data_IF_807298912967
#
_entry.id   IF_807298912967
#
_cell.length_a   1.000
_cell.length_b   1.000
_cell.length_c   1.000
_cell.angle_alpha   90.00
_cell.angle_beta   90.00
_cell.angle_gamma   90.00
#
_symmetry.space_group_name_H-M   'P 1'
#
loop_
_entity.id
_entity.type
_entity.pdbx_description
1 polymer ?
#
# COMPACT_ATOMS: atom_id res chain seq x y z
N UNK A 1 7.61 -41.51 16.82
CA UNK A 1 7.18 -40.84 18.19
C UNK A 1 8.74 -39.67 18.73
N UNK A 2 9.10 -39.30 17.85
CA UNK A 2 10.46 -38.14 17.95
C UNK A 2 10.12 -36.93 18.98
N UNK A 3 10.90 -36.72 19.50
CA UNK A 3 11.75 -35.86 20.26
C UNK A 3 11.45 -34.49 20.39
N UNK A 4 11.15 -33.89 21.82
CA UNK A 4 11.01 -32.51 21.92
C UNK A 4 12.44 -31.50 22.02
N UNK A 5 13.27 -31.01 21.36
CA UNK A 5 14.53 -30.27 21.16
C UNK A 5 13.54 -28.87 21.49
N UNK A 6 14.08 -28.64 22.70
CA UNK A 6 13.95 -27.00 23.49
C UNK A 6 15.20 -26.15 22.88
N UNK A 7 15.24 -25.24 22.24
CA UNK A 7 15.90 -24.49 22.22
C UNK A 7 15.72 -22.87 22.58
N UNK A 8 16.20 -22.47 24.01
CA UNK A 8 16.63 -20.90 24.01
C UNK A 8 15.88 -19.71 23.44
N UNK A 9 14.87 -19.40 24.57
CA UNK A 9 14.46 -17.90 24.16
C UNK A 9 15.31 -17.01 25.28
N UNK A 10 16.09 -16.31 24.84
CA UNK A 10 17.12 -14.91 25.29
C UNK A 10 17.13 -13.91 24.23
N UNK A 11 16.64 -12.89 23.87
CA UNK A 11 17.25 -11.83 24.61
C UNK A 11 16.14 -10.70 24.57
N UNK A 12 15.26 -9.92 24.53
CA UNK A 12 15.82 -8.83 25.46
C UNK A 12 15.23 -8.37 26.65
N UNK A 13 15.56 -7.89 27.82
CA UNK A 13 15.17 -7.05 28.65
C UNK A 13 15.01 -5.87 29.45
N UNK A 14 14.23 -5.04 28.96
CA UNK A 14 14.33 -3.56 29.58
C UNK A 14 13.25 -3.19 29.81
N UNK A 15 12.12 -2.76 30.39
CA UNK A 15 12.18 -2.13 32.02
C UNK A 15 10.81 -1.58 31.92
N UNK A 16 9.79 -2.07 32.95
CA UNK A 16 8.21 -1.49 33.37
C UNK A 16 8.62 -0.03 33.96
N UNK A 17 7.73 1.20 33.62
CA UNK A 17 7.60 2.29 33.42
C UNK A 17 6.21 2.75 33.84
N UNK A 18 6.38 3.64 34.90
CA UNK A 18 4.58 3.76 35.66
C UNK A 18 3.73 4.61 35.07
N UNK A 19 2.32 3.66 35.16
CA UNK A 19 0.87 4.18 34.59
C UNK A 19 0.71 5.42 35.70
N UNK A 20 0.67 6.88 34.87
CA UNK A 20 -0.36 7.56 35.31
C UNK A 20 -1.48 7.90 35.11
N UNK A 21 -2.52 8.04 36.21
CA UNK A 21 -3.84 8.41 35.99
C UNK A 21 -4.27 9.73 36.61
N UNK A 22 -4.65 10.64 35.65
CA UNK A 22 -5.92 11.92 36.05
C UNK A 22 -6.71 12.25 34.67
N UNK A 23 -7.79 12.34 34.57
CA UNK A 23 -8.86 12.88 36.03
C UNK A 23 -9.44 14.45 35.36
N UNK A 24 -10.30 14.72 34.68
CA UNK A 24 -11.51 15.32 34.46
C UNK A 24 -11.24 17.03 34.33
N UNK A 25 -11.87 16.93 33.37
CA UNK A 25 -13.42 18.06 33.70
C UNK A 25 -14.03 18.40 32.66
N UNK A 26 -15.06 18.28 32.65
CA UNK A 26 -16.32 19.29 31.41
C UNK A 26 -16.72 20.27 31.82
N UNK A 27 -16.71 20.89 30.47
CA UNK A 27 -17.21 22.23 30.57
C UNK A 27 -18.30 22.43 28.94
N UNK A 28 -19.60 22.13 28.95
CA UNK A 28 -20.48 22.18 28.52
C UNK A 28 -20.45 23.91 27.90
N UNK A 29 -20.23 24.28 26.78
CA UNK A 29 -20.27 25.51 26.02
C UNK A 29 -21.19 24.87 25.03
N UNK A 30 -22.67 25.79 25.17
CA UNK A 30 -23.92 25.50 23.88
C UNK A 30 -23.64 26.73 23.28
N UNK A 31 -23.09 26.20 21.58
CA UNK A 31 -22.70 27.57 20.70
C UNK A 31 -23.19 26.71 19.52
N UNK A 32 -24.34 27.34 18.15
CA UNK A 32 -25.02 26.56 17.29
C UNK A 32 -23.70 26.31 16.35
N UNK A 33 -23.46 25.66 16.05
CA UNK A 33 -22.42 24.91 15.18
C UNK A 33 -23.31 25.54 13.61
N UNK A 34 -22.60 26.51 13.09
CA UNK A 34 -22.75 26.90 11.37
C UNK A 34 -21.86 25.70 10.85
N UNK A 35 -22.37 24.64 10.50
CA UNK A 35 -21.40 23.32 9.59
C UNK A 35 -20.50 24.23 8.53
N UNK A 36 -19.42 24.98 9.33
CA UNK A 36 -18.59 24.77 7.74
C UNK A 36 -18.21 23.22 7.42
N UNK A 37 -18.16 23.76 6.07
CA UNK A 37 -18.38 22.14 5.41
C UNK A 37 -16.98 21.92 4.61
N UNK A 38 -16.04 21.57 5.55
CA UNK A 38 -14.85 20.90 5.83
C UNK A 38 -15.37 19.47 5.75
N UNK A 39 -15.30 18.40 5.02
CA UNK A 39 -15.56 17.00 4.89
C UNK A 39 -14.00 16.96 5.42
N UNK A 40 -14.13 15.91 6.72
CA UNK A 40 -13.13 15.53 7.36
C UNK A 40 -12.98 14.17 7.21
N UNK A 41 -11.88 13.72 7.18
CA UNK A 41 -11.78 11.81 6.58
C UNK A 41 -10.56 11.84 8.02
N UNK A 42 -10.73 11.66 9.27
CA UNK A 42 -9.62 11.17 10.14
C UNK A 42 -9.37 10.12 9.86
N UNK A 43 -10.00 9.23 9.35
CA UNK A 43 -9.63 7.21 8.95
C UNK A 43 -8.56 6.96 8.26
N UNK A 44 -8.96 8.74 6.56
CA UNK A 44 -8.28 8.13 5.59
C UNK A 44 -6.66 8.84 5.68
N UNK A 45 -5.23 7.99 5.85
CA UNK A 45 -4.83 8.27 6.15
C UNK A 45 -3.41 8.57 4.60
N UNK A 46 -3.22 9.55 4.00
CA UNK A 46 -2.93 9.34 2.79
C UNK A 46 -1.38 9.71 3.07
N UNK A 47 -0.59 9.32 2.04
CA UNK A 47 0.73 8.78 2.08
C UNK A 47 1.38 8.66 0.50
N UNK A 48 2.98 8.36 0.81
CA UNK A 48 3.61 7.92 -0.71
C UNK A 48 4.46 7.06 -0.47
N UNK A 49 4.83 6.20 -1.16
CA UNK A 49 5.94 4.91 -1.00
C UNK A 49 7.18 5.80 -0.83
N UNK A 50 8.04 4.87 -0.40
CA UNK A 50 9.55 5.50 -0.43
C UNK A 50 10.43 4.03 0.57
N UNK A 51 11.75 4.52 0.34
CA UNK A 51 12.67 3.46 0.37
C UNK A 51 13.23 4.11 2.25
N UNK A 52 14.58 3.24 2.33
CA UNK A 52 15.22 3.35 3.45
C UNK A 52 15.69 5.07 3.59
N UNK A 53 16.38 5.52 2.57
CA UNK A 53 16.57 6.89 2.27
C UNK A 53 15.68 8.00 2.24
N UNK A 54 14.53 7.77 2.54
CA UNK A 54 13.35 8.48 2.40
C UNK A 54 12.70 8.37 3.60
N UNK A 55 13.58 7.58 4.58
CA UNK A 55 12.63 7.61 6.31
C UNK A 55 12.22 8.64 7.12
N UNK A 56 13.64 9.53 6.95
CA UNK A 56 13.89 10.46 7.98
C UNK A 56 12.89 11.50 7.35
N UNK A 57 12.56 11.88 6.15
CA UNK A 57 11.96 13.13 5.40
C UNK A 57 10.34 12.44 5.44
N UNK A 58 10.22 11.09 5.25
CA UNK A 58 9.02 10.91 5.26
C UNK A 58 8.35 10.74 6.78
N UNK A 59 8.81 9.68 7.92
CA UNK A 59 8.28 9.95 9.28
C UNK A 59 7.82 11.36 9.65
N UNK A 60 8.88 12.22 9.38
CA UNK A 60 8.50 13.62 9.65
C UNK A 60 7.07 14.22 9.39
N UNK A 61 6.83 13.59 7.93
CA UNK A 61 5.64 14.32 7.39
C UNK A 61 3.88 13.37 7.54
N UNK A 62 4.43 12.42 7.59
CA UNK A 62 2.99 11.08 6.89
C UNK A 62 2.93 10.59 8.26
N UNK A 63 2.01 9.75 8.71
CA UNK A 63 1.46 8.91 9.78
C UNK A 63 1.42 7.47 9.78
N UNK A 64 1.33 7.06 7.68
CA UNK A 64 1.95 5.95 7.40
C UNK A 64 2.47 6.10 6.63
N UNK A 65 2.92 5.05 6.09
CA UNK A 65 4.30 5.21 5.09
C UNK A 65 3.93 3.87 4.46
N UNK A 66 4.32 3.74 3.26
CA UNK A 66 4.60 2.35 2.23
C UNK A 66 6.43 2.04 2.24
N UNK A 67 6.88 1.01 3.16
CA UNK A 67 8.14 0.97 3.25
C UNK A 67 8.31 0.06 1.30
N UNK A 68 9.11 0.12 0.78
CA UNK A 68 9.24 -0.65 -0.81
C UNK A 68 10.91 -1.62 -0.27
N UNK A 69 11.98 -1.15 0.37
CA UNK A 69 12.94 -1.95 0.52
C UNK A 69 12.71 -2.85 0.60
N UNK A 70 11.78 -3.80 1.21
CA UNK A 70 11.51 -4.70 1.51
C UNK A 70 11.12 -5.63 0.56
N UNK A 71 10.86 -5.30 -0.96
CA UNK A 71 10.76 -5.62 -2.11
C UNK A 71 12.20 -6.02 -2.85
N UNK A 72 12.92 -5.28 -3.05
CA UNK A 72 14.35 -5.77 -3.60
C UNK A 72 15.24 -6.50 -2.94
N UNK A 73 15.17 -6.43 -1.37
CA UNK A 73 16.25 -7.27 -0.57
C UNK A 73 15.69 -7.17 0.76
N UNK A 74 16.72 -7.83 1.61
CA UNK A 74 16.25 -7.63 3.00
C UNK A 74 16.86 -6.39 3.61
N UNK A 75 15.35 -5.98 4.66
CA UNK A 75 15.24 -4.61 5.53
C UNK A 75 16.95 -5.01 6.29
N UNK A 76 16.98 -4.17 6.75
CA UNK A 76 18.36 -4.26 7.22
C UNK A 76 17.70 -3.75 9.00
N UNK A 77 18.94 -4.08 9.75
CA UNK A 77 18.41 -3.87 11.29
C UNK A 77 18.30 -2.39 11.70
N UNK A 78 18.97 -1.57 11.06
CA UNK A 78 19.64 0.01 11.12
C UNK A 78 17.99 0.22 10.32
N UNK A 79 17.48 -0.28 9.47
CA UNK A 79 16.01 0.26 9.73
C UNK A 79 14.67 -0.16 10.08
N UNK A 80 14.70 -1.45 10.63
CA UNK A 80 13.68 -1.53 11.79
C UNK A 80 13.83 -0.54 13.12
N UNK A 81 15.20 -0.76 13.57
CA UNK A 81 15.13 0.11 14.85
C UNK A 81 14.90 1.75 14.01
N UNK A 82 15.25 2.65 12.96
CA UNK A 82 14.65 3.95 12.49
C UNK A 82 13.03 3.77 13.02
N UNK A 83 12.68 2.51 12.27
CA UNK A 83 10.64 2.69 11.90
C UNK A 83 10.21 2.28 13.74
N UNK A 84 10.72 1.06 14.31
CA UNK A 84 10.62 1.47 15.48
C UNK A 84 10.98 2.63 16.56
N UNK A 85 12.07 2.61 16.71
CA UNK A 85 12.25 3.58 17.86
C UNK A 85 12.14 4.80 17.85
N UNK A 86 12.18 5.86 16.08
CA UNK A 86 12.05 6.90 16.15
C UNK A 86 10.65 7.55 15.60
N UNK A 87 9.64 6.56 15.54
CA UNK A 87 8.50 7.09 14.72
C UNK A 87 7.45 6.84 16.11
N UNK A 88 6.44 8.15 16.06
CA UNK A 88 5.38 8.18 17.11
C UNK A 88 4.71 7.05 17.50
N UNK A 89 3.80 7.37 18.95
CA UNK A 89 2.64 6.30 18.77
C UNK A 89 1.55 6.40 17.78
N UNK A 90 1.06 5.23 17.10
CA UNK A 90 0.13 5.45 16.00
C UNK A 90 0.50 5.50 14.74
N UNK A 91 1.90 5.91 14.65
CA UNK A 91 2.70 5.31 13.25
C UNK A 91 2.44 4.64 12.41
N UNK A 92 2.24 4.21 11.05
CA UNK A 92 1.68 2.76 11.11
C UNK A 92 3.08 2.74 9.58
N UNK A 93 3.55 1.38 9.33
CA UNK A 93 4.20 1.32 8.11
C UNK A 93 3.55 -0.18 7.29
N UNK A 94 3.03 0.43 5.98
CA UNK A 94 3.13 -0.99 5.16
C UNK A 94 4.24 -0.87 4.92
N UNK A 95 4.33 -2.39 4.74
CA UNK A 95 5.87 -3.11 3.73
C UNK A 95 5.36 -3.62 3.00
N UNK A 96 6.06 -3.38 2.04
CA UNK A 96 5.87 -4.11 0.42
C UNK A 96 6.87 -5.62 0.58
N UNK A 97 5.84 -6.53 0.11
CA UNK A 97 6.51 -8.28 0.28
C UNK A 97 7.72 -8.08 -0.15
N UNK A 98 8.46 -8.86 -0.01
CA UNK A 98 9.63 -9.42 -0.89
C UNK A 98 9.16 -9.73 -2.29
N UNK A 99 9.75 -9.75 -3.27
CA UNK A 99 9.57 -9.78 -4.88
C UNK A 99 9.23 -11.41 -4.86
N UNK A 100 10.25 -12.36 -4.27
CA UNK A 100 9.99 -13.68 -4.18
C UNK A 100 8.90 -14.23 -3.66
N UNK A 101 7.93 -13.60 -2.97
CA UNK A 101 6.75 -13.79 -2.23
C UNK A 101 5.55 -13.59 -3.07
N UNK A 102 6.05 -12.77 -3.80
CA UNK A 102 4.70 -12.13 -4.98
C UNK A 102 4.92 -12.73 -6.44
N UNK A 103 5.67 -13.51 -6.53
CA UNK A 103 5.75 -14.57 -7.65
C UNK A 103 6.52 -13.31 -8.88
N UNK A 104 7.49 -12.93 -8.28
CA UNK A 104 8.22 -12.17 -8.79
C UNK A 104 10.12 -12.76 -9.23
N UNK A 105 10.53 -12.79 -10.24
CA UNK A 105 11.52 -13.06 -9.95
C UNK A 105 12.66 -12.40 -9.38
N UNK A 106 13.77 -13.14 -8.44
CA UNK A 106 14.25 -12.36 -7.43
C UNK A 106 16.13 -12.49 -7.35
N UNK A 107 16.61 -11.19 -7.92
CA UNK A 107 17.93 -10.97 -8.05
C UNK A 107 18.62 -12.65 -6.82
N UNK A 108 19.95 -12.89 -7.24
CA UNK A 108 20.72 -13.49 -6.16
C UNK A 108 20.85 -12.82 -4.88
N UNK A 109 21.41 -11.35 -5.15
CA UNK A 109 22.02 -10.86 -3.85
C UNK A 109 20.56 -10.37 -3.21
N UNK A 110 19.47 -10.65 -3.42
CA UNK A 110 18.49 -9.60 -2.71
C UNK A 110 17.83 -11.09 -1.85
N UNK A 111 18.49 -11.92 -1.97
CA UNK A 111 17.99 -13.70 -1.08
C UNK A 111 18.37 -13.34 -0.19
N UNK A 112 18.21 -13.24 1.33
CA UNK A 112 18.77 -14.20 2.53
C UNK A 112 19.79 -14.85 2.42
N UNK A 113 21.33 -14.93 2.94
CA UNK A 113 22.20 -15.64 3.08
C UNK A 113 21.21 -17.15 3.72
N UNK A 114 20.88 -17.19 4.71
CA UNK A 114 20.15 -18.62 4.97
C UNK A 114 19.32 -19.40 4.38
N UNK A 115 18.75 -18.40 3.44
CA UNK A 115 17.56 -19.17 1.77
C UNK A 115 18.19 -19.68 1.38
N UNK A 116 19.59 -18.50 0.68
CA UNK A 116 20.42 -19.24 -0.21
C UNK A 116 21.32 -20.56 -0.11
N UNK A 117 21.48 -20.84 0.90
CA UNK A 117 22.02 -21.73 1.45
C UNK A 117 20.96 -23.43 1.22
N UNK A 118 20.07 -22.76 1.02
CA UNK A 118 18.71 -24.26 1.18
C UNK A 118 18.82 -24.34 -0.62
N UNK A 119 18.85 -23.40 -1.12
CA UNK A 119 19.33 -23.97 -2.67
C UNK A 119 19.77 -25.05 -3.27
N UNK A 120 18.93 -25.80 -4.35
CA UNK A 120 19.34 -27.01 -4.75
C UNK A 120 20.83 -26.73 -5.55
N UNK A 121 21.59 -27.38 -6.00
CA UNK A 121 22.64 -27.08 -6.85
C UNK A 121 22.61 -26.29 -7.87
N UNK A 122 21.66 -27.02 -8.87
CA UNK A 122 21.39 -26.02 -9.93
C UNK A 122 20.85 -24.94 -10.05
N UNK A 123 20.40 -24.58 -8.75
CA UNK A 123 20.29 -22.86 -8.78
C UNK A 123 21.16 -22.09 -8.51
N UNK A 124 22.10 -22.43 -7.87
CA UNK A 124 22.88 -21.49 -6.99
C UNK A 124 23.75 -20.81 -7.90
N UNK A 125 23.82 -21.16 -9.15
CA UNK A 125 24.68 -20.28 -10.21
C UNK A 125 23.71 -19.78 -11.08
N UNK A 126 22.55 -19.72 -10.95
CA UNK A 126 21.69 -18.51 -11.78
C UNK A 126 21.63 -17.10 -10.87
N UNK A 127 21.66 -15.67 -11.60
CA UNK A 127 21.64 -14.77 -11.45
C UNK A 127 20.25 -14.02 -10.66
N UNK A 128 19.43 -14.88 -11.39
CA UNK A 128 18.05 -14.58 -10.83
C UNK A 128 17.72 -15.65 -10.57
N UNK A 129 16.47 -15.62 -9.13
CA UNK A 129 16.12 -17.02 -8.93
C UNK A 129 14.20 -16.90 -9.49
N UNK A 130 13.58 -17.59 -10.24
CA UNK A 130 12.00 -17.62 -10.29
C UNK A 130 11.52 -18.39 -9.38
N UNK A 131 10.13 -17.75 -8.54
CA UNK A 131 9.49 -18.69 -7.79
C UNK A 131 9.17 -19.60 -8.18
N UNK A 132 8.21 -19.63 -9.57
CA UNK A 132 8.29 -20.98 -10.30
C UNK A 132 8.85 -22.18 -10.03
N UNK A 133 10.42 -22.12 -10.07
CA UNK A 133 11.28 -22.96 -10.38
C UNK A 133 11.62 -23.50 -8.50
N UNK A 134 11.47 -22.96 -7.59
CA UNK A 134 11.92 -22.54 -6.21
C UNK A 134 10.83 -24.06 -5.89
N UNK A 135 12.05 -25.32 -4.96
CA UNK A 135 11.24 -25.98 -4.41
C UNK A 135 9.96 -25.32 -2.49
N UNK A 136 9.33 -25.85 -2.55
CA UNK A 136 8.30 -25.25 -1.37
C UNK A 136 9.33 -24.75 -0.40
N UNK A 137 9.97 -25.55 0.04
CA UNK A 137 10.80 -25.70 1.17
C UNK A 137 12.11 -24.60 1.50
N UNK A 138 11.94 -23.54 0.26
CA UNK A 138 13.23 -23.12 -0.29
C UNK A 138 11.53 -21.44 -0.06
N UNK A 139 10.61 -21.93 -0.72
CA UNK A 139 10.09 -20.28 -0.71
C UNK A 139 9.09 -20.32 0.96
N UNK A 140 9.20 -21.47 1.59
CA UNK A 140 8.64 -21.30 3.08
C UNK A 140 9.88 -21.04 3.86
N UNK A 141 10.94 -20.98 3.68
CA UNK A 141 12.40 -20.62 4.55
C UNK A 141 12.15 -19.20 4.09
N UNK A 142 12.13 -18.42 2.71
CA UNK A 142 11.76 -16.85 2.53
C UNK A 142 10.88 -16.18 2.92
N UNK A 143 9.59 -16.94 3.07
CA UNK A 143 8.79 -16.59 3.74
C UNK A 143 9.08 -16.43 5.55
N UNK A 144 9.04 -17.03 6.29
CA UNK A 144 10.12 -17.28 7.52
C UNK A 144 10.80 -16.70 7.96
N UNK A 145 11.77 -16.03 7.14
CA UNK A 145 12.58 -14.94 7.36
C UNK A 145 12.21 -13.96 6.68
N UNK A 146 11.34 -13.43 5.88
CA UNK A 146 10.32 -12.58 5.69
C UNK A 146 9.71 -12.09 7.07
N UNK A 147 8.95 -12.77 7.67
CA UNK A 147 7.78 -12.49 9.06
C UNK A 147 8.85 -12.27 9.93
N UNK A 148 10.16 -13.21 10.25
CA UNK A 148 10.82 -12.72 11.47
C UNK A 148 11.38 -11.45 11.43
N UNK A 149 11.66 -10.75 10.38
CA UNK A 149 12.36 -9.38 9.97
C UNK A 149 11.15 -8.45 10.29
N UNK A 150 10.04 -8.65 9.70
CA UNK A 150 9.13 -7.76 10.15
C UNK A 150 8.29 -7.48 11.29
N UNK A 151 8.67 -8.77 11.72
CA UNK A 151 7.87 -8.91 13.67
C UNK A 151 7.75 -7.93 14.37
N UNK A 152 9.19 -7.05 14.82
CA UNK A 152 9.17 -6.22 15.31
C UNK A 152 8.31 -4.88 15.25
N UNK A 153 7.86 -5.05 13.94
CA UNK A 153 7.08 -3.77 13.38
C UNK A 153 5.60 -4.03 14.01
N UNK A 154 5.50 -5.41 14.10
CA UNK A 154 3.97 -6.39 14.78
C UNK A 154 3.45 -5.94 16.44
N UNK A 155 4.97 -6.65 16.58
CA UNK A 155 5.08 -6.62 18.03
C UNK A 155 5.05 -4.88 18.91
N UNK A 156 5.28 -4.35 17.97
CA UNK A 156 5.28 -2.50 18.84
C UNK A 156 4.19 -2.00 18.19
N UNK A 157 3.05 -2.41 17.71
CA UNK A 157 1.74 -1.88 17.33
C UNK A 157 2.05 -0.97 15.79
N UNK A 158 3.26 -0.97 15.49
CA UNK A 158 3.77 0.11 14.15
C UNK A 158 3.21 -0.78 12.88
N UNK A 159 2.83 -2.38 12.37
CA UNK A 159 2.88 -2.47 11.27
C UNK A 159 0.96 -2.14 11.01
N UNK A 160 1.18 -2.00 9.65
CA UNK A 160 0.20 -1.19 9.26
C UNK A 160 -0.91 -2.53 8.44
N UNK A 161 0.19 -2.81 7.20
CA UNK A 161 -0.05 -4.24 6.35
C UNK A 161 1.16 -4.46 5.99
N UNK A 162 0.85 -5.89 5.43
CA UNK A 162 2.01 -7.06 4.22
C UNK A 162 1.63 -6.62 3.37
N UNK A 163 1.95 -5.61 1.80
CA UNK A 163 1.42 -5.53 1.04
C UNK A 163 2.00 -6.46 -0.57
N UNK A 164 1.49 -7.94 -0.20
CA UNK A 164 1.40 -8.17 -1.80
C UNK A 164 1.07 -7.52 -3.02
N UNK A 165 2.63 -7.41 -3.54
CA UNK A 165 2.09 -6.78 -5.03
C UNK A 165 2.39 -7.99 -6.35
N UNK A 166 1.57 -8.39 -6.62
CA UNK A 166 1.25 -9.73 -7.45
C UNK A 166 1.68 -8.98 -8.76
N UNK A 167 2.28 -9.88 -10.07
CA UNK A 167 2.68 -9.38 -11.45
C UNK A 167 1.51 -9.85 -12.43
N UNK A 168 1.03 -9.34 -13.68
CA UNK A 168 -0.10 -9.77 -14.30
C UNK A 168 -0.28 -10.82 -14.93
N UNK A 169 0.64 -11.90 -14.40
CA UNK A 169 0.81 -13.17 -14.92
C UNK A 169 -0.09 -14.23 -13.87
N UNK A 170 0.13 -13.65 -12.56
CA UNK A 170 -0.76 -14.05 -11.67
C UNK A 170 -2.25 -14.01 -12.10
N UNK A 171 -3.21 -15.16 -12.69
CA UNK A 171 -4.11 -14.97 -12.64
C UNK A 171 -4.95 -15.82 -11.89
N UNK A 172 -6.43 -15.81 -11.71
CA UNK A 172 -6.84 -16.03 -11.50
C UNK A 172 -7.27 -17.97 -11.17
N UNK A 173 -7.42 -18.86 -10.27
CA UNK A 173 -6.93 -20.42 -10.39
C UNK A 173 -6.88 -20.90 -9.56
N UNK A 174 -7.00 -22.54 -9.22
CA UNK A 174 -6.98 -23.16 -8.52
C UNK A 174 -5.46 -22.74 -7.45
N UNK A 175 -4.40 -22.79 -8.03
CA UNK A 175 -2.92 -22.72 -8.21
C UNK A 175 -2.35 -21.37 -7.28
N UNK A 176 -3.67 -20.12 -7.84
CA UNK A 176 -3.14 -19.07 -7.12
C UNK A 176 -4.32 -18.67 -5.99
N UNK A 177 -5.36 -19.06 -6.03
CA UNK A 177 -5.78 -19.41 -5.05
C UNK A 177 -5.30 -20.02 -3.43
N UNK A 178 -4.75 -21.30 -4.06
CA UNK A 178 -3.53 -22.30 -3.23
C UNK A 178 -2.72 -21.63 -2.26
N UNK A 179 -2.21 -20.55 -3.19
CA UNK A 179 -1.06 -19.84 -3.07
C UNK A 179 -1.25 -18.40 -2.07
N UNK A 180 -2.74 -17.80 -2.21
CA UNK A 180 -2.87 -17.04 -1.06
C UNK A 180 -2.96 -17.28 -0.25
N UNK A 181 -3.89 -18.69 0.24
CA UNK A 181 -4.46 -19.35 1.34
C UNK A 181 -2.80 -19.81 1.86
N UNK A 182 -2.23 -20.27 1.53
CA UNK A 182 -0.54 -20.70 2.09
C UNK A 182 -0.60 -19.53 2.89
N UNK A 183 -0.35 -18.23 1.93
CA UNK A 183 0.37 -17.20 2.52
C UNK A 183 -0.24 -16.33 3.66
N UNK A 184 -1.88 -16.66 3.82
CA UNK A 184 -2.51 -16.61 4.92
C UNK A 184 -2.11 -17.36 6.11
N UNK A 185 -1.85 -18.51 6.01
CA UNK A 185 -1.81 -19.71 7.16
C UNK A 185 -0.47 -19.52 7.49
N UNK A 186 0.21 -19.22 7.06
CA UNK A 186 1.76 -19.08 7.05
C UNK A 186 2.11 -17.94 7.66
N UNK A 187 1.36 -17.08 7.35
CA UNK A 187 1.73 -15.22 8.24
C UNK A 187 0.44 -14.98 9.37
N UNK A 188 -0.03 -15.62 9.93
CA UNK A 188 -0.80 -15.99 11.16
C UNK A 188 -2.10 -14.85 11.33
N UNK A 189 -1.63 -14.04 11.80
CA UNK A 189 -2.56 -12.95 12.33
C UNK A 189 -2.21 -11.44 11.86
N UNK A 190 -0.77 -11.83 10.75
CA UNK A 190 -0.09 -10.67 10.15
C UNK A 190 -1.68 -9.34 9.16
N UNK A 191 -1.93 -8.32 9.04
CA UNK A 191 -2.80 -7.56 8.59
C UNK A 191 -1.82 -7.84 6.81
N UNK A 192 -2.47 -8.53 6.09
CA UNK A 192 -2.14 -8.52 4.67
C UNK A 192 -3.01 -8.02 3.59
N UNK A 193 -2.60 -7.67 2.70
CA UNK A 193 -3.45 -6.73 1.64
C UNK A 193 -2.70 -7.45 -0.19
N UNK A 194 -3.25 -7.48 -0.58
CA UNK A 194 -3.79 -8.33 -1.85
C UNK A 194 -3.54 -6.95 -2.90
N UNK A 195 -2.72 -7.04 -3.46
CA UNK A 195 -2.72 -6.51 -4.77
C UNK A 195 -2.69 -7.11 -6.20
N UNK A 196 -4.01 -7.30 -6.97
CA UNK A 196 -3.91 -8.34 -8.16
C UNK A 196 -3.91 -6.90 -9.25
N UNK A 197 -2.82 -7.66 -10.76
CA UNK A 197 -3.03 -6.82 -11.78
C UNK A 197 -3.59 -7.00 -12.83
N UNK A 198 -3.75 -8.52 -12.73
CA UNK A 198 -4.81 -9.38 -14.10
C UNK A 198 -6.29 -8.54 -13.73
N UNK A 199 -6.24 -7.79 -14.82
CA UNK A 199 -8.12 -7.66 -15.29
C UNK A 199 -8.75 -8.90 -14.52
N UNK A 200 -8.75 -10.23 -14.92
CA UNK A 200 -9.52 -11.19 -15.08
C UNK A 200 -10.06 -11.13 -13.52
N UNK A 201 -9.35 -11.06 -12.71
CA UNK A 201 -9.31 -11.15 -10.90
C UNK A 201 -11.22 -10.48 -10.67
N UNK A 202 -10.98 -9.31 -10.85
CA UNK A 202 -12.30 -8.43 -10.87
C UNK A 202 -13.12 -7.82 -12.54
N UNK A 203 -13.39 -8.87 -13.25
CA UNK A 203 -13.86 -8.32 -14.19
C UNK A 203 -15.59 -8.48 -13.69
N UNK A 204 -16.29 -8.19 -14.62
CA UNK A 204 -18.03 -8.58 -14.42
C UNK A 204 -18.26 -10.25 -14.13
N UNK A 205 -17.53 -11.45 -14.41
CA UNK A 205 -17.68 -12.61 -13.64
C UNK A 205 -16.97 -12.70 -12.49
N UNK A 206 -15.75 -12.39 -12.46
CA UNK A 206 -14.98 -13.23 -11.11
C UNK A 206 -14.77 -11.84 -10.31
N UNK A 207 -15.45 -10.59 -10.31
CA UNK A 207 -15.47 -9.98 -8.69
C UNK A 207 -15.77 -10.41 -7.66
N UNK A 208 -17.06 -10.84 -7.89
CA UNK A 208 -17.65 -10.63 -6.37
C UNK A 208 -17.08 -11.91 -5.67
N UNK A 209 -16.82 -13.45 -6.23
CA UNK A 209 -16.28 -14.21 -6.05
C UNK A 209 -14.70 -14.05 -5.25
N UNK A 210 -13.91 -13.42 -6.10
CA UNK A 210 -12.93 -12.79 -5.60
C UNK A 210 -13.12 -12.01 -4.79
N UNK A 211 -14.00 -10.99 -4.70
CA UNK A 211 -13.88 -10.15 -2.95
C UNK A 211 -14.17 -11.00 -1.83
N UNK A 212 -15.03 -12.11 -1.92
CA UNK A 212 -15.55 -13.13 -1.14
C UNK A 212 -14.55 -14.07 -0.53
N UNK A 213 -14.12 -14.35 -1.75
CA UNK A 213 -12.69 -15.17 -1.33
C UNK A 213 -11.91 -13.98 -0.10
N UNK A 214 -11.37 -12.98 -0.70
CA UNK A 214 -10.46 -12.71 -0.01
C UNK A 214 -11.01 -11.88 1.22
N UNK A 215 -12.06 -11.48 1.73
CA UNK A 215 -12.50 -11.65 2.96
C UNK A 215 -12.97 -12.72 3.52
N UNK A 216 -12.88 -14.28 3.37
CA UNK A 216 -13.25 -15.05 3.88
C UNK A 216 -11.54 -15.38 4.35
N UNK A 217 -10.99 -14.96 3.69
CA UNK A 217 -9.48 -15.52 3.81
C UNK A 217 -8.70 -14.32 4.78
N UNK A 218 -9.69 -13.32 5.28
CA UNK A 218 -8.87 -12.20 6.11
C UNK A 218 -7.86 -11.43 5.18
N UNK A 219 -7.62 -11.43 4.15
CA UNK A 219 -7.04 -10.77 2.92
C UNK A 219 -8.04 -9.54 2.53
N UNK A 220 -6.65 -7.74 3.01
CA UNK A 220 -7.34 -6.97 2.16
C UNK A 220 -7.16 -6.88 0.56
N UNK A 221 -8.08 -6.59 0.07
CA UNK A 221 -8.22 -6.42 -1.09
C UNK A 221 -7.69 -4.62 -1.01
N UNK A 222 -6.58 -4.39 -2.24
CA UNK A 222 -6.01 -3.66 -2.39
C UNK A 222 -6.82 -2.67 -3.76
N UNK A 223 -7.25 -1.48 -3.53
CA UNK A 223 -7.96 -0.51 -4.36
C UNK A 223 -6.55 -0.44 -5.33
N UNK A 224 -7.21 -0.42 -6.63
CA UNK A 224 -5.71 0.51 -7.00
C UNK A 224 -6.35 1.26 -8.09
N UNK A 225 -5.94 2.58 -8.49
CA UNK A 225 -5.95 3.19 -9.46
C UNK A 225 -4.57 2.88 -10.69
N UNK A 226 -4.62 3.33 -11.82
CA UNK A 226 -3.93 2.53 -12.52
C UNK A 226 -4.20 2.94 -13.76
N UNK A 227 -3.37 2.88 -14.95
CA UNK A 227 -4.22 3.29 -17.01
C UNK A 227 -4.87 1.94 -17.16
N UNK A 228 -6.63 2.50 -17.48
CA UNK A 228 -7.23 1.90 -17.97
C UNK A 228 -7.83 1.15 -19.42
N UNK A 229 -8.04 0.49 -19.91
CA UNK A 229 -8.38 -0.30 -21.23
C UNK A 229 -7.35 -1.27 -21.56
N UNK A 230 -6.26 -2.22 -20.57
CA UNK A 230 -5.53 -2.88 -20.73
C UNK A 230 -5.90 -4.00 -19.73
N UNK A 231 -5.23 -5.60 -20.13
CA UNK A 231 -5.68 -6.21 -19.44
C UNK A 231 -4.06 -7.08 -17.83
N UNK A 232 -3.76 -5.84 -18.12
CA UNK A 232 -2.46 -6.02 -17.20
C UNK A 232 -2.91 -4.60 -15.95
N UNK A 233 -3.99 -3.89 -15.85
CA UNK A 233 -4.68 -3.51 -15.24
C UNK A 233 -5.85 -3.55 -14.48
N UNK A 234 -6.00 -3.25 -13.54
CA UNK A 234 -7.56 -3.81 -12.98
C UNK A 234 -8.22 -2.37 -12.81
N UNK A 235 -9.57 -2.08 -12.58
CA UNK A 235 -10.85 -1.08 -12.12
C UNK A 235 -10.73 -0.50 -11.35
N UNK A 236 -10.49 0.75 -11.33
CA UNK A 236 -10.76 1.32 -9.86
C UNK A 236 -12.10 1.21 -9.13
N UNK A 237 -11.71 0.01 -8.62
CA UNK A 237 -12.53 -0.61 -7.87
C UNK A 237 -12.84 -0.15 -6.27
N UNK A 238 -13.57 -0.03 -5.33
CA UNK A 238 -13.54 0.64 -4.12
C UNK A 238 -14.35 -0.44 -3.28
N UNK A 239 -13.47 -1.66 -2.44
CA UNK A 239 -14.08 -2.46 -1.66
C UNK A 239 -13.19 -2.78 -0.86
N UNK A 240 -13.78 -3.23 0.36
CA UNK A 240 -13.47 -3.33 1.66
C UNK A 240 -13.67 -4.93 1.88
N UNK A 241 -12.69 -5.92 2.13
CA UNK A 241 -12.72 -7.15 2.55
C UNK A 241 -12.24 -7.36 3.63
N UNK A 242 -12.11 -6.17 4.41
CA UNK A 242 -11.38 -6.74 6.02
C UNK A 242 -11.52 -4.99 6.58
N UNK A 243 -11.32 -5.04 7.90
CA UNK A 243 -11.50 -4.05 8.82
C UNK A 243 -9.92 -2.67 8.15
N UNK A 244 -9.62 -3.01 7.53
CA UNK A 244 -8.36 -2.18 7.05
C UNK A 244 -8.54 -1.88 5.46
N UNK A 245 -8.86 -0.69 5.10
CA UNK A 245 -8.77 -0.37 3.40
C UNK A 245 -7.31 0.28 3.22
N UNK A 246 -6.90 -0.43 1.92
CA UNK A 246 -5.75 0.25 1.32
C UNK A 246 -6.21 0.15 -0.34
N UNK A 247 -5.43 1.49 -0.84
CA UNK A 247 -6.34 1.80 -2.01
C UNK A 247 -4.33 2.27 -2.59
N UNK A 248 -3.95 2.17 -3.86
CA UNK A 248 -2.52 2.73 -4.30
C UNK A 248 -2.46 2.79 -5.50
N UNK A 249 -2.29 4.16 -5.47
CA UNK A 249 -2.12 5.83 -6.83
C UNK A 249 -1.23 5.36 -7.36
N UNK A 250 -0.82 4.34 -8.31
CA UNK A 250 -0.20 3.99 -9.19
C UNK A 250 0.20 5.17 -10.62
N UNK A 251 -0.47 5.89 -10.98
CA UNK A 251 -0.77 7.19 -11.87
C UNK A 251 -1.72 6.32 -13.28
N UNK A 252 -1.51 7.07 -14.09
CA UNK A 252 -2.32 6.93 -15.62
C UNK A 252 -1.62 6.95 -16.92
N UNK A 253 -0.31 6.63 -16.58
CA UNK A 253 0.40 6.58 -18.16
C UNK A 253 0.43 5.46 -18.99
N UNK A 254 -0.89 5.76 -19.52
CA UNK A 254 -1.11 4.52 -20.60
C UNK A 254 -0.31 3.99 -21.36
N UNK A 255 0.36 4.89 -22.26
CA UNK A 255 1.49 5.14 -23.28
C UNK A 255 3.10 4.17 -22.68
N UNK A 256 3.45 4.01 -21.80
CA UNK A 256 4.55 3.23 -20.92
C UNK A 256 4.24 1.96 -20.31
N UNK A 257 2.56 2.31 -20.00
CA UNK A 257 2.15 0.66 -19.27
C UNK A 257 2.23 -0.60 -20.29
N UNK A 258 1.81 0.34 -21.34
CA UNK A 258 1.68 -0.57 -22.53
C UNK A 258 2.93 -0.93 -23.43
N UNK A 259 3.69 -0.25 -23.77
CA UNK A 259 4.66 0.23 -24.33
C UNK A 259 6.21 -1.11 -23.97
N UNK A 260 5.61 -1.53 -22.52
CA UNK A 260 6.70 -2.40 -21.83
C UNK A 260 7.96 -1.77 -21.56
N UNK A 261 8.21 -0.54 -21.90
CA UNK A 261 9.20 0.35 -22.05
C UNK A 261 10.24 -0.32 -20.70
N UNK A 262 11.12 -0.33 -21.90
CA UNK A 262 12.84 -0.97 -20.39
C UNK A 262 12.69 -0.24 -19.24
N UNK A 263 12.07 0.81 -19.23
CA UNK A 263 12.47 1.56 -18.12
C UNK A 263 10.94 1.20 -17.13
N UNK A 264 11.00 0.24 -16.51
CA UNK A 264 9.69 0.13 -15.05
C UNK A 264 9.31 1.61 -15.05
N UNK A 265 10.22 2.32 -13.90
CA UNK A 265 10.22 3.90 -13.37
C UNK A 265 8.71 4.50 -14.84
N UNK A 266 9.15 4.62 -15.72
CA UNK A 266 8.41 5.00 -16.61
C UNK A 266 6.88 5.26 -16.78
N UNK A 267 6.41 3.81 -16.48
CA UNK A 267 5.36 3.84 -15.94
C UNK A 267 4.53 4.88 -14.63
N UNK A 268 5.19 4.78 -13.38
CA UNK A 268 4.88 5.39 -12.39
C UNK A 268 5.02 7.19 -12.89
N UNK A 269 5.91 7.59 -13.91
CA UNK A 269 5.86 8.91 -14.31
C UNK A 269 4.41 9.31 -14.70
N UNK A 270 3.94 9.87 -13.59
CA UNK A 270 2.60 10.69 -13.46
C UNK A 270 2.21 11.51 -12.41
N UNK A 271 1.44 12.87 -12.76
CA UNK A 271 1.52 13.95 -11.90
C UNK A 271 -0.27 14.20 -11.77
N UNK A 272 -0.75 13.45 -10.80
CA UNK A 272 -2.30 13.34 -10.44
C UNK A 272 -3.03 15.35 -10.79
N UNK A 273 -4.01 15.12 -11.19
CA UNK A 273 -4.64 16.39 -11.35
C UNK A 273 -5.65 16.35 -10.15
N UNK A 274 -6.22 17.53 -10.21
CA UNK A 274 -7.94 17.52 -9.49
C UNK A 274 -9.16 16.55 -10.04
N UNK A 275 -9.28 16.79 -11.08
CA UNK A 275 -10.11 15.33 -12.26
C UNK A 275 -9.49 13.92 -11.97
N UNK A 276 -8.34 14.10 -11.70
CA UNK A 276 -8.50 12.38 -11.22
C UNK A 276 -8.52 12.25 -10.09
N UNK A 277 -8.64 12.48 -9.31
CA UNK A 277 -8.94 12.51 -7.84
C UNK A 277 -10.25 12.64 -7.66
N UNK A 278 -11.16 13.55 -8.34
CA UNK A 278 -12.72 13.78 -7.99
C UNK A 278 -13.29 12.28 -8.36
N UNK A 279 -13.22 11.24 -9.08
CA UNK A 279 -14.35 9.76 -8.63
C UNK A 279 -13.69 9.26 -7.48
N UNK A 280 -12.06 9.05 -7.01
CA UNK A 280 -11.75 8.93 -6.12
C UNK A 280 -12.38 8.84 -4.65
N UNK A 281 -13.27 10.80 -4.23
CA UNK A 281 -13.79 11.09 -3.25
C UNK A 281 -14.78 10.13 -2.72
N UNK A 282 -15.66 10.31 -3.41
CA UNK A 282 -16.70 9.00 -2.87
C UNK A 282 -16.28 7.81 -2.65
N UNK A 283 -15.25 7.29 -3.51
CA UNK A 283 -14.63 5.92 -3.23
C UNK A 283 -13.74 5.59 -1.75
N UNK A 284 -13.34 6.80 -1.60
CA UNK A 284 -12.57 6.60 -0.22
C UNK A 284 -13.84 6.80 1.01
N UNK A 285 -14.79 7.97 0.66
CA UNK A 285 -15.75 7.97 1.50
C UNK A 285 -16.06 6.58 2.22
N UNK A 286 -17.04 6.16 0.73
CA UNK A 286 -17.02 4.77 1.11
C UNK A 286 -16.49 3.80 2.06
N UNK A 287 -15.14 3.59 1.59
CA UNK A 287 -13.97 2.79 2.19
C UNK A 287 -14.27 3.07 3.51
N UNK A 288 -13.92 4.54 3.54
CA UNK A 288 -13.72 4.75 5.52
C UNK A 288 -15.17 4.55 6.43
N UNK A 289 -15.90 4.41 5.55
CA UNK A 289 -17.40 3.88 6.30
C UNK A 289 -17.85 4.65 7.82
N UNK A 290 -17.61 6.41 6.72
CA UNK A 290 -18.01 7.24 8.54
C UNK A 290 -16.85 7.51 9.22
N UNK A 291 -15.70 7.08 9.00
CA UNK A 291 -14.96 7.14 9.83
C UNK A 291 -14.46 5.71 10.87
N UNK A 292 -15.32 5.17 10.71
CA UNK A 292 -14.63 3.57 11.51
C UNK A 292 -13.84 2.79 10.86
N UNK A 293 -13.29 2.77 10.01
CA UNK A 293 -12.84 2.00 8.75
C UNK A 293 -11.18 2.92 8.56
N UNK A 294 -9.83 2.59 8.63
CA UNK A 294 -8.66 3.09 8.75
C UNK A 294 -8.58 3.06 7.01
N UNK A 295 -7.78 3.75 6.61
CA UNK A 295 -7.82 3.70 4.93
C UNK A 295 -6.78 4.39 4.64
N UNK A 296 -5.08 3.73 4.41
CA UNK A 296 -4.45 3.82 3.73
C UNK A 296 -4.45 4.17 1.92
N UNK A 297 -4.68 5.21 1.90
CA UNK A 297 -4.09 6.13 0.31
C UNK A 297 -2.66 6.06 0.36
N UNK A 298 -2.03 5.65 -1.00
CA UNK A 298 -0.76 5.51 -1.20
C UNK A 298 -1.05 5.88 -2.59
N UNK A 299 0.23 7.37 -2.54
CA UNK A 299 0.24 7.87 -4.00
C UNK A 299 2.01 6.82 -4.15
N UNK A 300 1.91 5.79 -5.36
CA UNK A 300 3.24 4.91 -5.79
C UNK A 300 3.71 5.69 -6.86
N UNK A 301 3.67 7.12 -7.40
CA UNK A 301 4.17 7.11 -8.74
C UNK A 301 5.56 8.13 -8.59
N UNK A 302 6.10 8.58 -9.83
CA UNK A 302 7.41 9.04 -9.22
C UNK A 302 7.23 10.14 -10.47
N UNK A 303 8.90 10.85 -10.41
CA UNK A 303 9.93 11.48 -9.50
C UNK A 303 8.53 11.51 -7.84
N UNK A 304 9.99 11.56 -6.89
CA UNK A 304 8.78 11.47 -5.64
C UNK A 304 8.26 12.83 -5.04
N UNK A 305 9.03 13.97 -5.54
CA UNK A 305 8.91 15.05 -5.35
C UNK A 305 7.05 14.91 -6.26
N UNK A 306 6.69 14.61 -7.50
CA UNK A 306 5.75 14.50 -7.76
C UNK A 306 4.76 13.73 -7.00
N UNK A 307 5.19 12.73 -6.78
CA UNK A 307 4.00 11.82 -5.74
C UNK A 307 3.86 13.13 -4.30
N UNK A 308 4.48 13.25 -3.63
CA UNK A 308 4.50 14.37 -2.38
C UNK A 308 2.86 15.23 -2.85
N UNK A 309 2.83 15.89 -4.24
CA UNK A 309 2.55 17.09 -4.83
C UNK A 309 0.99 16.47 -4.96
N UNK A 310 0.94 15.28 -5.64
CA UNK A 310 -0.47 14.48 -5.61
C UNK A 310 -0.94 14.28 -4.75
N UNK A 311 0.12 13.53 -3.44
CA UNK A 311 -0.41 13.27 -1.98
C UNK A 311 -1.36 14.58 -1.59
N UNK A 312 -0.59 15.64 -1.48
CA UNK A 312 -1.04 16.80 -0.96
C UNK A 312 -2.16 17.51 -1.70
N UNK A 313 -2.44 17.44 -3.35
CA UNK A 313 -3.52 17.70 -3.94
C UNK A 313 -5.08 16.68 -3.74
N UNK A 314 -4.62 15.48 -3.39
CA UNK A 314 -5.40 14.77 -2.78
C UNK A 314 -6.06 14.63 -1.26
N UNK A 315 -5.35 15.28 -0.44
CA UNK A 315 -5.56 15.99 0.75
C UNK A 315 -6.90 17.28 0.61
N UNK A 316 -6.35 17.99 -0.36
CA UNK A 316 -6.87 19.30 -0.90
C UNK A 316 -8.47 19.12 -1.45
N UNK A 317 -8.26 18.10 -2.22
CA UNK A 317 -9.54 17.44 -2.73
C UNK A 317 -10.48 16.79 -1.94
N UNK A 318 -10.16 16.12 -0.81
CA UNK A 318 -10.73 15.49 -0.25
C UNK A 318 -11.43 16.32 1.03
N UNK A 319 -11.00 17.66 1.33
CA UNK A 319 -11.03 18.87 2.60
C UNK A 319 -11.63 19.91 1.91
N UNK A 320 -11.60 20.31 0.80
CA UNK A 320 -12.21 21.26 0.30
C UNK A 320 -13.61 21.30 -0.72
N UNK A 321 -14.34 21.79 -0.65
CA UNK A 321 -15.01 21.94 -2.02
C UNK A 321 -14.54 22.19 -3.31
N UNK A 322 -15.43 21.32 -4.33
CA UNK A 322 -14.85 21.08 -5.77
C UNK A 322 -15.20 23.12 -5.94
N UNK A 323 -13.99 23.41 -6.90
CA UNK A 323 -13.68 24.57 -6.86
C UNK A 323 -14.88 25.36 -7.59
N UNK A 324 -15.41 26.18 -7.16
CA UNK A 324 -16.50 26.69 -7.96
C UNK A 324 -15.99 27.20 -9.45
N UNK A 325 -16.53 26.95 -10.37
CA UNK A 325 -16.41 27.28 -11.86
C UNK A 325 -15.45 28.75 -11.97
N UNK A 326 -14.65 29.35 -12.34
CA UNK A 326 -13.86 30.74 -12.13
C UNK A 326 -14.97 31.53 -12.59
N UNK A 327 -15.34 32.61 -12.41
CA UNK A 327 -16.63 33.40 -12.29
C UNK A 327 -16.15 33.70 -14.02
N UNK A 328 -17.15 33.50 -14.97
CA UNK A 328 -17.40 34.31 -16.04
C UNK A 328 -16.85 35.01 -16.56
N UNK A 329 -15.53 35.39 -17.70
CA UNK A 329 -14.82 36.58 -17.91
C UNK A 329 -16.24 37.66 -18.13
N UNK A 330 -15.70 38.95 -17.89
CA UNK A 330 -16.25 39.61 -17.63
C UNK A 330 -16.77 39.99 -19.39
N UNK A 331 -18.45 40.19 -19.64
CA UNK A 331 -18.49 40.28 -21.53
C UNK A 331 -17.86 41.26 -21.78
N UNK A 332 -16.68 40.67 -22.99
CA UNK A 332 -16.02 41.54 -23.56
C UNK A 332 -17.26 43.15 -24.42
N UNK A 333 -16.93 43.96 -24.25
CA UNK A 333 -17.83 45.13 -24.65
C UNK A 333 -18.31 44.80 -25.71
N UNK A 334 -19.07 45.53 -26.49
CA UNK A 334 -18.89 44.94 -28.31
C UNK A 334 -18.59 45.83 -28.66
N UNK A 335 -17.19 45.22 -29.52
CA UNK A 335 -16.85 46.11 -30.70
C UNK A 335 -17.86 47.14 -31.34
N UNK A 336 -17.01 48.46 -31.74
CA UNK A 336 -17.85 49.70 -32.20
C UNK A 336 -18.18 49.35 -33.85
N UNK A 337 -19.42 49.29 -33.59
CA UNK A 337 -19.72 48.93 -34.80
C UNK A 337 -19.08 49.95 -36.13
N UNK A 338 -18.67 49.42 -37.06
CA UNK A 338 -17.60 50.22 -38.53
C UNK A 338 -18.76 51.42 -39.23
N UNK A 339 -18.32 52.09 -39.60
CA UNK A 339 -19.34 53.12 -40.60
C UNK A 339 -19.50 52.19 -41.77
N UNK A 340 -20.40 52.25 -42.45
CA UNK A 340 -20.80 51.74 -43.51
C UNK A 340 -20.02 52.73 -44.29
N UNK A 341 -19.32 53.00 -45.76
CA UNK A 341 -19.28 53.67 -46.58
C UNK A 341 -20.11 53.20 -47.26
#
# INVERSE_FOLDING_TARGET
MPTSARRSRRWWRVADGPRRRGGGHSTKGRGGRRASGRRRFPSVQITVAGDDRDLERLTARYRVIELTSSAVGPLTERTLGHLVDRTPDGFRVDVRAHRLLTQQPAPMEAVWPDVRDKLPPALRGKPQLFPAELPPSVLDAALDRFVAQIMPLHEFDKLGCVIFQFPSYFTPGPKSLDYLVWLRERCGDLPLAVELRRREWVDTKHRDDTLAFLQEHRLTYVCVDAPQGTDTSVPPIAAATTDLAVVRLHGRNLEAWERGVDDPAARMRYEYRRADFEPWVPRLEKLADGGKRPVHAIVTTAPGDAAARSASLLVKVLTEPPDAKPPPEPSRPPRPRRPRR
#
